data_IF_949741893620
#
_entry.id   IF_949741893620
#
_cell.length_a   1.000
_cell.length_b   1.000
_cell.length_c   1.000
_cell.angle_alpha   90.00
_cell.angle_beta   90.00
_cell.angle_gamma   90.00
#
_symmetry.space_group_name_H-M   'P 1'
#
loop_
_entity.id
_entity.type
_entity.pdbx_description
1 polymer ?
#
# COMPACT_ATOMS: atom_id res chain seq x y z
N UNK A 1 -41.64 1.28 20.12
CA UNK A 1 -40.52 2.45 20.29
C UNK A 1 -40.88 3.95 20.17
N UNK A 2 -41.51 4.62 20.73
CA UNK A 2 -41.21 5.48 20.44
C UNK A 2 -40.13 6.78 20.11
N UNK A 3 -39.73 6.82 19.06
CA UNK A 3 -38.80 7.99 18.78
C UNK A 3 -38.93 9.05 19.21
N UNK A 4 -37.43 9.18 20.33
CA UNK A 4 -37.78 10.59 21.26
C UNK A 4 -37.28 11.50 20.10
N UNK A 5 -38.27 12.05 18.93
CA UNK A 5 -37.72 13.00 17.92
C UNK A 5 -37.26 14.31 19.01
N UNK A 6 -37.45 14.40 20.06
CA UNK A 6 -36.97 15.60 21.31
C UNK A 6 -35.21 15.57 21.93
N UNK A 7 -34.98 14.24 21.62
CA UNK A 7 -33.49 13.89 22.14
C UNK A 7 -32.43 14.70 21.49
N UNK A 8 -32.27 14.47 20.41
CA UNK A 8 -31.68 15.21 19.33
C UNK A 8 -31.22 16.74 19.76
N UNK A 9 -32.68 17.50 19.51
CA UNK A 9 -32.88 18.64 19.85
C UNK A 9 -31.92 19.24 21.31
N UNK A 10 -32.61 18.26 22.47
CA UNK A 10 -32.04 18.68 23.68
C UNK A 10 -30.48 18.55 24.38
N UNK A 11 -30.38 17.39 22.86
CA UNK A 11 -28.93 16.76 23.17
C UNK A 11 -27.55 17.74 22.10
N UNK A 12 -28.51 18.44 20.92
CA UNK A 12 -27.64 19.79 20.34
C UNK A 12 -28.05 20.94 21.10
N UNK A 13 -29.22 21.35 22.45
CA UNK A 13 -28.82 22.55 23.26
C UNK A 13 -27.82 22.19 24.01
N UNK A 14 -27.54 21.12 24.50
CA UNK A 14 -26.66 20.72 25.95
C UNK A 14 -25.60 19.59 25.12
N UNK A 15 -24.55 20.31 24.17
CA UNK A 15 -23.47 19.03 23.86
C UNK A 15 -22.63 19.07 24.72
N UNK A 16 -22.72 19.54 25.99
CA UNK A 16 -21.46 19.65 26.83
C UNK A 16 -21.20 17.88 27.01
N UNK A 17 -21.56 16.80 27.02
CA UNK A 17 -21.42 15.54 27.14
C UNK A 17 -20.37 14.69 26.10
N UNK A 18 -20.29 15.62 24.83
CA UNK A 18 -19.79 15.88 23.83
C UNK A 18 -18.28 15.88 23.16
N UNK A 19 -17.74 15.94 24.38
CA UNK A 19 -16.22 16.00 24.42
C UNK A 19 -15.01 15.87 23.14
N UNK A 20 -15.69 14.71 22.16
CA UNK A 20 -14.48 13.96 21.36
C UNK A 20 -15.26 14.17 20.13
N UNK A 21 -14.13 13.99 19.01
CA UNK A 21 -14.14 14.08 17.70
C UNK A 21 -14.88 12.86 17.19
N UNK A 22 -14.97 11.93 17.66
CA UNK A 22 -15.87 10.62 17.25
C UNK A 22 -17.28 10.94 17.70
N UNK A 23 -17.79 11.16 19.34
CA UNK A 23 -18.95 11.53 20.02
C UNK A 23 -19.46 12.68 19.16
N UNK A 24 -19.30 13.74 18.86
CA UNK A 24 -19.60 14.72 18.11
C UNK A 24 -20.26 14.38 16.18
N UNK A 25 -18.55 13.34 15.89
CA UNK A 25 -19.50 13.44 14.91
C UNK A 25 -20.46 11.87 14.68
N UNK A 26 -20.67 11.08 15.69
CA UNK A 26 -21.48 10.03 15.32
C UNK A 26 -23.32 10.88 15.66
N UNK A 27 -23.21 11.98 16.82
CA UNK A 27 -24.36 12.28 17.42
C UNK A 27 -24.78 13.45 15.75
N UNK A 28 -23.84 13.79 14.86
CA UNK A 28 -24.27 14.58 13.56
C UNK A 28 -24.87 13.73 13.09
N UNK A 29 -23.86 12.85 12.68
CA UNK A 29 -24.54 11.79 11.51
C UNK A 29 -25.53 11.14 11.78
N UNK A 30 -26.10 10.97 13.18
CA UNK A 30 -27.42 10.59 13.90
C UNK A 30 -28.84 11.79 13.43
N UNK A 31 -28.21 12.70 13.80
CA UNK A 31 -29.22 13.59 13.43
C UNK A 31 -29.63 13.81 11.65
N UNK A 32 -28.35 13.95 10.97
CA UNK A 32 -28.97 14.18 9.39
C UNK A 32 -29.85 12.81 9.50
N UNK A 33 -29.37 11.64 9.49
CA UNK A 33 -30.41 10.46 9.74
C UNK A 33 -31.63 10.38 9.96
N UNK A 34 -32.05 11.22 11.23
CA UNK A 34 -33.10 11.14 11.44
C UNK A 34 -33.85 12.55 10.65
N UNK A 35 -33.47 13.32 9.76
CA UNK A 35 -33.87 14.41 8.91
C UNK A 35 -34.20 13.57 7.52
N UNK A 36 -33.20 12.92 7.29
CA UNK A 36 -33.83 11.94 5.89
C UNK A 36 -34.63 10.60 6.48
N UNK A 37 -35.06 10.13 7.83
CA UNK A 37 -36.14 9.44 8.10
C UNK A 37 -37.34 9.82 7.95
N UNK A 38 -37.34 11.11 8.32
CA UNK A 38 -38.52 12.14 8.74
C UNK A 38 -38.74 12.63 7.12
N UNK A 39 -37.78 12.70 6.25
CA UNK A 39 -38.67 13.37 4.61
C UNK A 39 -37.82 14.79 4.95
N UNK A 40 -37.28 15.68 6.15
CA UNK A 40 -36.80 16.74 6.28
C UNK A 40 -35.55 17.24 5.55
N UNK A 41 -35.37 18.17 5.07
CA UNK A 41 -33.95 18.67 4.78
C UNK A 41 -33.07 18.88 6.11
N UNK A 42 -31.93 18.13 6.19
CA UNK A 42 -30.86 18.17 7.39
C UNK A 42 -30.23 19.41 6.72
N UNK A 43 -29.95 20.28 6.03
CA UNK A 43 -28.97 21.70 5.67
C UNK A 43 -29.67 22.70 6.44
N UNK A 44 -30.96 22.79 6.66
CA UNK A 44 -31.48 23.59 7.45
C UNK A 44 -31.45 23.37 9.12
N UNK A 45 -31.95 22.26 9.01
CA UNK A 45 -32.39 21.48 10.58
C UNK A 45 -31.40 21.94 11.85
N UNK A 46 -31.81 23.20 12.72
CA UNK A 46 -31.19 23.45 13.47
C UNK A 46 -29.78 22.35 14.53
N UNK A 47 -30.74 20.87 14.93
CA UNK A 47 -29.87 20.65 15.57
C UNK A 47 -28.39 20.06 14.67
N UNK A 48 -28.55 19.55 13.55
CA UNK A 48 -28.17 19.49 12.63
C UNK A 48 -26.39 20.81 12.06
N UNK A 49 -26.89 21.56 12.30
CA UNK A 49 -26.09 22.85 12.15
C UNK A 49 -25.60 23.11 13.58
N UNK A 50 -26.32 23.01 14.80
CA UNK A 50 -25.40 23.15 15.93
C UNK A 50 -24.59 21.86 16.32
N UNK A 51 -24.64 20.68 16.10
CA UNK A 51 -23.74 19.48 16.12
C UNK A 51 -22.61 19.76 15.26
N UNK A 52 -22.50 20.54 13.82
CA UNK A 52 -21.61 20.62 13.15
C UNK A 52 -21.10 21.85 13.90
N UNK A 53 -21.24 22.63 14.06
CA UNK A 53 -21.04 24.14 14.86
C UNK A 53 -19.62 23.76 16.41
N UNK A 54 -20.80 22.84 17.03
CA UNK A 54 -19.69 21.96 17.76
C UNK A 54 -18.91 20.73 18.01
N UNK A 55 -18.63 20.40 16.63
CA UNK A 55 -17.68 19.53 16.53
C UNK A 55 -16.32 20.56 15.35
N UNK A 56 -16.62 21.64 14.83
CA UNK A 56 -15.81 22.94 14.50
C UNK A 56 -15.00 23.26 15.54
N UNK A 57 -15.94 23.91 16.84
CA UNK A 57 -15.42 24.21 18.29
C UNK A 57 -14.23 23.05 18.48
N UNK A 58 -14.28 21.81 18.67
CA UNK A 58 -14.06 20.54 19.26
C UNK A 58 -12.62 20.44 18.47
N UNK A 59 -12.64 20.53 17.09
CA UNK A 59 -11.50 20.28 16.11
C UNK A 59 -10.40 21.52 16.28
N UNK A 60 -11.24 22.64 16.52
CA UNK A 60 -10.03 23.61 16.44
C UNK A 60 -9.82 23.84 18.18
N UNK A 61 -10.32 23.28 18.69
CA UNK A 61 -9.04 22.82 20.00
C UNK A 61 -8.31 21.58 20.31
N UNK A 62 -8.40 20.49 19.04
CA UNK A 62 -7.45 19.53 19.26
C UNK A 62 -6.20 19.94 18.16
N UNK A 63 -5.16 19.31 18.78
CA UNK A 63 -4.07 19.42 17.75
C UNK A 63 -3.46 20.96 17.71
N UNK A 64 -2.49 20.80 17.06
CA UNK A 64 -1.68 22.04 16.21
C UNK A 64 -2.62 23.10 15.07
N UNK A 65 -2.01 24.30 15.01
CA UNK A 65 -2.66 25.48 14.54
C UNK A 65 -2.80 25.09 12.98
N UNK A 66 -4.06 25.21 12.15
CA UNK A 66 -4.39 25.29 10.85
C UNK A 66 -3.35 24.80 9.82
N UNK A 67 -2.12 26.19 9.98
CA UNK A 67 -0.78 26.31 8.97
C UNK A 67 -0.17 25.35 9.16
N UNK A 68 -0.15 24.83 10.41
CA UNK A 68 1.01 23.55 10.59
C UNK A 68 0.18 21.97 10.40
N UNK A 69 -0.99 21.77 10.39
CA UNK A 69 -1.48 20.80 9.95
C UNK A 69 -1.45 21.30 8.59
N UNK A 70 -2.01 21.92 7.85
CA UNK A 70 -1.69 21.77 6.41
C UNK A 70 -0.57 21.57 5.73
N UNK A 71 0.89 21.96 6.49
CA UNK A 71 2.27 21.65 6.57
C UNK A 71 2.20 19.76 6.34
N UNK A 72 1.84 20.05 7.51
CA UNK A 72 1.84 18.46 7.90
C UNK A 72 1.10 17.15 6.81
N UNK A 73 0.25 17.72 6.55
CA UNK A 73 -0.53 17.31 5.23
C UNK A 73 0.65 17.19 3.95
N UNK A 74 1.17 18.43 3.94
CA UNK A 74 2.47 18.70 2.46
C UNK A 74 3.21 17.98 2.50
N UNK A 75 3.92 17.57 3.73
CA UNK A 75 4.96 16.94 3.74
C UNK A 75 4.77 15.44 4.06
N UNK A 76 3.62 14.88 4.60
CA UNK A 76 2.96 13.80 4.59
C UNK A 76 2.51 13.28 2.54
N UNK A 77 2.36 14.26 2.11
CA UNK A 77 2.15 14.28 0.28
C UNK A 77 2.97 14.09 -0.30
N UNK A 78 4.37 15.26 0.49
CA UNK A 78 5.76 14.80 -0.51
C UNK A 78 6.60 13.29 0.02
N UNK A 79 6.17 12.76 1.56
CA UNK A 79 6.91 11.63 1.66
C UNK A 79 6.38 10.95 0.84
N UNK A 80 4.77 10.46 1.15
CA UNK A 80 4.10 9.50 -0.09
C UNK A 80 4.46 9.50 -1.33
N UNK A 81 4.68 10.86 -1.95
CA UNK A 81 5.26 11.07 -3.37
C UNK A 81 6.70 10.52 -3.71
N UNK A 82 7.24 10.78 -2.10
CA UNK A 82 9.11 10.15 -2.35
C UNK A 82 9.15 8.33 -1.97
N UNK A 83 7.83 8.11 -1.82
CA UNK A 83 7.70 6.49 -1.58
C UNK A 83 7.23 6.09 -2.87
N UNK A 84 7.99 5.53 -3.47
CA UNK A 84 7.32 4.46 -4.70
C UNK A 84 5.81 4.02 -4.59
N UNK A 85 5.23 4.56 -5.13
CA UNK A 85 3.07 3.60 -5.24
C UNK A 85 3.40 2.20 -5.12
N UNK A 86 4.35 1.23 -5.44
CA UNK A 86 4.47 -0.13 -4.75
C UNK A 86 4.41 -0.42 -3.16
N UNK A 87 5.62 0.47 -2.86
CA UNK A 87 5.44 0.27 -1.25
C UNK A 87 4.31 0.76 -0.79
N UNK A 88 3.21 1.90 -1.16
CA UNK A 88 2.06 2.09 -0.69
C UNK A 88 1.14 0.81 -1.07
N UNK A 89 1.06 0.09 -1.85
CA UNK A 89 0.63 -1.18 -2.62
C UNK A 89 0.48 -2.07 -1.21
N UNK A 90 2.46 -2.11 -1.21
CA UNK A 90 2.20 -3.18 -0.11
C UNK A 90 1.88 -3.33 0.84
N UNK A 91 1.89 -2.49 1.69
CA UNK A 91 1.35 -1.58 2.85
C UNK A 91 -0.12 -2.28 3.35
N UNK A 92 -0.98 -1.77 1.90
CA UNK A 92 -2.21 -1.29 2.15
C UNK A 92 -2.69 -2.69 1.97
N UNK A 93 -2.23 -3.99 1.31
CA UNK A 93 -3.12 -5.04 0.95
C UNK A 93 -3.73 -4.56 -0.47
N UNK A 94 -4.01 -5.45 -1.60
CA UNK A 94 -4.74 -5.45 -2.79
C UNK A 94 -5.59 -6.11 -3.37
N UNK A 95 -6.10 -7.03 -2.28
CA UNK A 95 -7.06 -8.54 -1.98
C UNK A 95 -8.42 -7.31 -2.81
N UNK A 96 -9.26 -8.60 -3.75
CA UNK A 96 -10.12 -7.59 -4.29
C UNK A 96 -10.40 -6.23 -4.33
N UNK A 97 -9.52 -5.86 -5.04
CA UNK A 97 -9.31 -4.69 -5.24
C UNK A 97 -8.62 -4.36 -6.89
N UNK A 98 -9.24 -4.44 -7.92
CA UNK A 98 -8.70 -5.10 -9.70
C UNK A 98 -7.96 -3.57 -9.91
N UNK A 99 -8.53 -2.54 -9.94
CA UNK A 99 -7.30 -1.08 -10.17
C UNK A 99 -6.19 -1.20 -9.63
N UNK A 100 -5.75 -1.38 -7.98
CA UNK A 100 -4.59 -1.61 -7.49
C UNK A 100 -4.11 -2.95 -7.91
N UNK A 101 -4.92 -3.59 -8.12
CA UNK A 101 -3.91 -5.53 -8.32
C UNK A 101 -3.14 -4.58 -9.94
N UNK A 102 -3.96 -4.32 -10.58
CA UNK A 102 -3.44 -3.65 -12.26
C UNK A 102 -2.56 -2.64 -12.19
N UNK A 103 -2.16 -1.78 -10.85
CA UNK A 103 -1.44 -0.85 -10.68
C UNK A 103 0.01 -1.51 -10.03
N UNK A 104 -0.38 -3.00 -9.12
CA UNK A 104 0.87 -3.82 -8.86
C UNK A 104 1.32 -4.27 -9.72
N UNK A 105 1.23 -5.31 -10.95
CA UNK A 105 1.67 -5.86 -11.87
C UNK A 105 2.35 -4.44 -12.74
N UNK A 106 2.03 -3.75 -13.25
CA UNK A 106 2.54 -2.72 -14.23
C UNK A 106 3.88 -2.16 -13.53
N UNK A 107 3.61 -1.67 -11.72
CA UNK A 107 4.70 -1.34 -11.01
C UNK A 107 5.30 -2.25 -10.85
N UNK A 108 5.41 -3.37 -10.42
CA UNK A 108 6.22 -4.76 -9.67
C UNK A 108 7.09 -5.07 -11.35
N UNK A 109 6.70 -4.86 -12.34
CA UNK A 109 7.26 -5.40 -13.94
C UNK A 109 8.02 -4.20 -14.07
N UNK A 110 7.92 -2.82 -13.81
CA UNK A 110 9.09 -1.75 -14.13
C UNK A 110 10.02 -2.35 -12.94
N UNK A 111 9.53 -2.13 -11.56
CA UNK A 111 10.45 -2.53 -10.54
C UNK A 111 11.89 -3.59 -11.26
N UNK A 112 11.18 -4.56 -10.93
CA UNK A 112 11.90 -5.59 -11.49
C UNK A 112 13.04 -6.04 -12.68
N UNK A 113 12.26 -4.68 -14.08
CA UNK A 113 13.24 -4.26 -14.96
C UNK A 113 14.36 -3.98 -14.36
N UNK A 114 14.08 -3.05 -13.87
CA UNK A 114 15.06 -1.84 -13.29
C UNK A 114 16.34 -2.78 -12.06
N UNK A 115 15.62 -3.66 -11.79
CA UNK A 115 16.41 -4.46 -11.24
C UNK A 115 17.20 -5.61 -11.74
N UNK A 116 16.87 -6.12 -12.84
CA UNK A 116 17.77 -6.98 -13.98
C UNK A 116 18.57 -6.26 -14.69
N UNK A 117 18.45 -4.73 -15.00
CA UNK A 117 19.32 -3.77 -15.28
C UNK A 117 20.41 -3.70 -14.25
N UNK A 118 20.35 -3.23 -12.77
CA UNK A 118 21.22 -3.11 -11.85
C UNK A 118 21.83 -4.41 -12.10
N UNK A 119 21.49 -5.75 -11.93
CA UNK A 119 21.53 -6.88 -11.89
C UNK A 119 22.89 -7.17 -13.53
N UNK A 120 22.73 -6.20 -14.13
CA UNK A 120 23.67 -6.49 -15.44
C UNK A 120 23.50 -7.90 -16.54
N UNK A 121 21.72 -8.48 -16.14
CA UNK A 121 21.17 -9.68 -16.92
C UNK A 121 21.36 -9.47 -18.28
N UNK A 122 21.53 -9.80 -19.24
CA UNK A 122 21.94 -10.30 -20.79
C UNK A 122 20.67 -10.02 -20.92
N UNK A 123 20.34 -9.33 -22.06
CA UNK A 123 19.03 -9.38 -23.01
C UNK A 123 18.52 -10.60 -23.60
N UNK A 124 17.45 -11.00 -23.68
CA UNK A 124 16.87 -12.12 -23.91
C UNK A 124 17.52 -13.31 -23.41
N UNK A 125 18.58 -13.11 -21.67
CA UNK A 125 18.81 -14.27 -21.47
C UNK A 125 17.58 -14.25 -19.43
N UNK A 126 16.74 -13.24 -19.62
CA UNK A 126 15.61 -13.55 -18.52
C UNK A 126 14.24 -13.12 -19.06
N UNK A 127 13.49 -13.86 -18.52
CA UNK A 127 11.92 -14.11 -18.43
C UNK A 127 11.81 -12.94 -17.20
N UNK A 128 10.38 -12.09 -17.74
CA UNK A 128 9.88 -10.96 -16.75
C UNK A 128 8.13 -11.33 -17.21
N UNK A 129 7.97 -12.16 -16.38
CA UNK A 129 6.49 -13.31 -16.22
C UNK A 129 5.67 -12.23 -14.90
N UNK A 130 4.22 -12.07 -15.56
CA UNK A 130 3.38 -11.59 -14.16
C UNK A 130 1.70 -12.66 -14.45
N UNK A 131 1.65 -13.09 -13.33
CA UNK A 131 1.15 -13.96 -12.96
C UNK A 131 -0.48 -13.39 -11.65
N UNK A 132 -1.40 -12.89 -12.76
CA UNK A 132 -2.31 -12.06 -11.63
C UNK A 132 -2.79 -13.09 -10.99
N UNK A 133 -3.16 -14.26 -10.70
CA UNK A 133 -3.98 -14.92 -10.57
C UNK A 133 -5.50 -14.68 -9.68
N UNK A 134 -6.04 -15.33 -8.96
CA UNK A 134 -7.72 -14.83 -8.37
C UNK A 134 -7.48 -13.18 -7.97
N UNK A 135 -9.08 -13.16 -7.38
CA UNK A 135 -9.40 -11.63 -6.51
C UNK A 135 -8.45 -12.23 -5.15
N UNK A 136 -8.61 -13.05 -4.44
CA UNK A 136 -8.32 -12.94 -3.12
C UNK A 136 -6.81 -12.99 -2.86
N UNK A 137 -6.06 -12.82 -3.75
CA UNK A 137 -4.60 -12.67 -4.18
C UNK A 137 -4.32 -11.38 -4.55
N UNK A 138 -2.36 -11.05 -4.69
CA UNK A 138 -1.45 -10.38 -5.45
C UNK A 138 -1.84 -10.75 -6.71
N UNK A 139 -1.38 -12.07 -6.94
CA UNK A 139 -0.49 -12.44 -7.74
C UNK A 139 0.56 -12.46 -7.66
N UNK A 140 1.71 -12.87 -8.98
CA UNK A 140 2.86 -12.16 -8.47
C UNK A 140 3.90 -11.85 -9.71
N UNK A 141 4.66 -11.31 -9.52
CA UNK A 141 5.71 -10.68 -10.81
C UNK A 141 6.70 -11.27 -10.90
N UNK A 142 7.19 -12.32 -11.68
CA UNK A 142 8.67 -12.87 -11.34
C UNK A 142 9.81 -12.86 -12.82
N UNK A 143 10.74 -12.25 -11.92
CA UNK A 143 12.12 -12.44 -12.97
C UNK A 143 13.08 -13.38 -12.62
N UNK A 144 13.19 -14.03 -14.14
CA UNK A 144 13.80 -15.26 -14.13
C UNK A 144 14.92 -15.38 -14.84
N UNK A 145 16.33 -15.29 -14.60
CA UNK A 145 17.26 -15.51 -15.07
C UNK A 145 17.92 -16.61 -15.42
N UNK A 146 19.73 -16.70 -15.88
CA UNK A 146 20.20 -18.32 -15.72
C UNK A 146 20.68 -18.34 -14.25
N UNK A 147 20.69 -17.67 -13.27
CA UNK A 147 21.62 -17.81 -12.72
C UNK A 147 20.49 -17.16 -11.08
N UNK A 148 19.60 -16.58 -11.64
CA UNK A 148 19.11 -16.00 -10.85
C UNK A 148 17.33 -16.28 -10.71
N UNK A 149 16.37 -15.80 -9.73
CA UNK A 149 15.09 -16.36 -9.63
C UNK A 149 14.44 -14.73 -8.54
N UNK A 150 13.59 -14.09 -9.04
CA UNK A 150 13.03 -13.28 -8.33
C UNK A 150 12.01 -13.10 -8.19
N UNK A 151 10.90 -13.27 -7.27
CA UNK A 151 9.68 -13.47 -7.69
C UNK A 151 8.99 -12.34 -6.38
N UNK A 152 8.20 -11.33 -6.91
CA UNK A 152 7.41 -10.30 -6.35
C UNK A 152 5.70 -10.56 -6.00
N UNK A 153 5.29 -10.54 -4.64
CA UNK A 153 4.01 -10.82 -4.20
C UNK A 153 3.50 -10.38 -2.65
N UNK A 154 2.38 -9.52 -2.46
CA UNK A 154 1.98 -9.10 -1.78
C UNK A 154 1.32 -9.95 -0.35
N UNK A 155 0.73 -11.09 -0.44
CA UNK A 155 0.14 -11.77 -0.09
C UNK A 155 0.67 -12.87 1.18
N UNK A 156 1.74 -13.26 0.83
CA UNK A 156 2.08 -15.28 1.53
C UNK A 156 2.80 -14.67 2.62
N UNK A 157 4.10 -13.81 2.50
CA UNK A 157 5.23 -14.10 3.73
C UNK A 157 4.49 -12.93 4.76
N UNK A 158 3.69 -12.14 4.69
CA UNK A 158 4.09 -10.69 5.83
C UNK A 158 4.66 -9.77 5.43
N UNK A 159 4.37 -8.33 6.16
CA UNK A 159 5.63 -7.49 5.63
C UNK A 159 7.18 -7.34 5.71
N UNK A 160 7.65 -7.11 4.68
CA UNK A 160 9.41 -7.11 4.59
C UNK A 160 9.72 -8.18 4.02
N UNK A 161 8.73 -9.03 3.49
CA UNK A 161 9.18 -10.42 2.79
C UNK A 161 8.85 -10.36 1.53
N UNK A 162 8.09 -9.27 0.92
CA UNK A 162 7.40 -9.22 -0.41
C UNK A 162 8.06 -9.81 -1.90
N UNK A 163 9.55 -9.83 -1.62
CA UNK A 163 10.48 -10.19 -2.88
C UNK A 163 10.87 -11.18 -2.37
N UNK A 164 10.72 -12.48 -2.93
CA UNK A 164 11.11 -14.01 -2.61
C UNK A 164 12.30 -13.85 -3.77
N UNK A 165 14.03 -13.96 -3.38
CA UNK A 165 14.88 -14.61 -4.47
C UNK A 165 15.70 -15.98 -4.18
N UNK A 166 16.25 -16.42 -5.22
CA UNK A 166 16.98 -17.58 -4.83
C UNK A 166 17.74 -17.89 -6.21
N UNK A 167 19.27 -18.73 -6.04
CA UNK A 167 20.07 -19.13 -7.38
C UNK A 167 19.18 -19.96 -7.89
N UNK A 168 19.46 -20.13 -9.21
CA UNK A 168 18.75 -21.32 -10.10
C UNK A 168 19.79 -21.52 -11.07
N UNK A 169 19.90 -22.96 -11.47
CA UNK A 169 20.37 -23.52 -12.66
C UNK A 169 20.15 -23.45 -14.25
N UNK A 170 19.39 -22.48 -14.77
CA UNK A 170 19.01 -21.75 -16.15
C UNK A 170 17.57 -21.64 -16.00
N UNK A 171 17.55 -20.96 -16.96
CA UNK A 171 16.20 -20.65 -17.43
C UNK A 171 14.33 -21.20 -17.17
N UNK A 172 15.09 -22.68 -16.85
CA UNK A 172 13.81 -24.01 -17.00
C UNK A 172 13.99 -24.07 -15.73
N UNK A 173 15.19 -23.87 -14.46
CA UNK A 173 14.66 -24.44 -12.96
C UNK A 173 13.95 -23.38 -12.28
N UNK A 174 12.93 -23.92 -11.79
CA UNK A 174 11.81 -23.23 -11.12
C UNK A 174 11.69 -23.66 -9.81
N UNK A 175 12.78 -24.36 -9.05
CA UNK A 175 12.76 -25.13 -8.01
C UNK A 175 14.29 -24.18 -7.36
N UNK A 176 15.47 -24.33 -7.60
CA UNK A 176 16.80 -23.32 -7.44
C UNK A 176 17.10 -23.80 -5.77
N UNK A 177 17.70 -23.06 -5.87
CA UNK A 177 18.06 -23.27 -4.08
C UNK A 177 17.68 -22.20 -2.96
N UNK A 178 18.02 -22.65 -1.53
CA UNK A 178 17.50 -21.81 -0.62
C UNK A 178 16.37 -20.44 -1.03
N UNK A 179 15.53 -20.10 -0.19
CA UNK A 179 14.64 -18.74 -0.65
C UNK A 179 15.17 -17.91 0.06
N UNK A 180 15.31 -16.56 0.07
CA UNK A 180 15.79 -15.32 0.62
C UNK A 180 14.54 -15.16 0.18
N UNK A 181 14.37 -13.59 1.10
CA UNK A 181 13.63 -12.95 1.23
C UNK A 181 14.14 -11.25 1.37
N UNK A 182 13.39 -10.07 1.02
CA UNK A 182 13.12 -9.21 0.90
C UNK A 182 12.13 -8.05 0.60
N UNK A 183 12.27 -6.51 1.05
CA UNK A 183 11.48 -6.01 1.01
C UNK A 183 10.87 -5.29 0.05
N UNK A 184 9.63 -4.60 -0.64
CA UNK A 184 9.40 -3.70 -1.37
C UNK A 184 10.56 -2.35 -1.21
N UNK A 185 10.66 -2.23 -0.17
CA UNK A 185 11.79 -0.95 -0.16
C UNK A 185 13.18 -1.38 -0.38
N UNK A 186 13.77 -2.61 -0.54
CA UNK A 186 14.98 -3.13 -0.96
C UNK A 186 14.96 -3.17 -2.25
N UNK A 187 13.78 -3.29 -2.68
CA UNK A 187 13.25 -3.70 -4.62
C UNK A 187 13.42 -2.22 -4.83
N UNK A 188 13.25 -1.12 -4.34
CA UNK A 188 13.21 0.27 -4.68
C UNK A 188 14.47 0.87 -4.86
N UNK A 189 15.37 -0.07 -4.13
CA UNK A 189 16.67 0.28 -4.35
C UNK A 189 17.74 -0.66 -5.50
N UNK A 190 17.70 -0.39 -6.49
CA UNK A 190 17.64 -1.91 -7.17
C UNK A 190 19.38 -2.16 -7.55
N UNK A 191 20.56 -1.03 -7.36
CA UNK A 191 21.61 -0.97 -7.15
C UNK A 191 22.23 -1.64 -5.41
N UNK A 192 21.64 -1.61 -5.16
CA UNK A 192 22.17 -1.86 -3.17
C UNK A 192 21.69 -3.36 -3.27
N UNK A 193 20.07 -3.42 -3.80
CA UNK A 193 19.67 -4.70 -3.83
C UNK A 193 20.65 -5.66 -4.90
N UNK A 194 20.73 -5.21 -5.66
CA UNK A 194 21.34 -6.14 -6.62
C UNK A 194 22.67 -6.69 -6.01
N UNK A 195 23.55 -5.66 -5.59
CA UNK A 195 25.05 -5.94 -4.65
C UNK A 195 24.35 -7.14 -3.86
N UNK A 196 23.34 -6.98 -3.48
CA UNK A 196 22.79 -7.74 -2.19
C UNK A 196 22.31 -8.93 -2.23
N UNK A 197 21.66 -9.31 -3.50
CA UNK A 197 21.82 -10.56 -4.13
C UNK A 197 22.89 -11.26 -4.99
N UNK A 198 23.76 -10.38 -5.61
CA UNK A 198 25.08 -11.08 -5.98
C UNK A 198 25.90 -11.58 -4.73
N UNK A 199 26.10 -11.09 -3.25
CA UNK A 199 26.97 -11.60 -2.31
C UNK A 199 26.09 -12.86 -1.81
N UNK A 200 25.01 -12.87 -1.53
CA UNK A 200 23.84 -13.73 -0.64
C UNK A 200 23.82 -15.02 -1.43
N UNK A 201 23.52 -14.93 -3.18
CA UNK A 201 23.75 -15.78 -3.73
C UNK A 201 24.80 -16.44 -5.02
N UNK A 202 26.01 -15.86 -4.42
CA UNK A 202 27.06 -16.03 -5.26
C UNK A 202 26.81 -16.46 -6.57
N UNK A 203 26.32 -14.98 -6.92
CA UNK A 203 26.16 -14.79 -8.90
C UNK A 203 27.32 -14.56 -9.19
N UNK A 204 27.40 -15.21 -10.88
CA UNK A 204 28.65 -14.73 -11.47
C UNK A 204 28.82 -13.65 -11.69
N UNK A 205 29.99 -13.14 -11.47
CA UNK A 205 30.42 -11.96 -12.27
C UNK A 205 29.74 -11.78 -13.88
N UNK A 206 28.93 -10.86 -13.96
CA UNK A 206 28.25 -10.44 -15.45
C UNK A 206 29.50 -10.81 -16.73
N UNK A 207 30.27 -10.13 -15.74
CA UNK A 207 31.57 -9.91 -17.35
C UNK A 207 32.38 -11.11 -17.56
N UNK A 208 31.87 -11.93 -16.58
CA UNK A 208 32.57 -13.16 -16.43
C UNK A 208 31.54 -14.37 -17.48
N UNK A 209 32.66 -14.78 -18.56
CA UNK A 209 32.19 -15.74 -20.09
C UNK A 209 31.85 -17.41 -19.13
N UNK A 210 30.59 -17.89 -19.26
CA UNK A 210 30.33 -19.00 -18.49
C UNK A 210 31.56 -20.05 -19.12
N UNK A 211 32.64 -20.85 -18.18
CA UNK A 211 33.10 -21.79 -18.86
C UNK A 211 32.22 -22.86 -18.73
N UNK A 212 31.83 -23.10 -20.32
CA UNK A 212 31.04 -24.56 -20.32
C UNK A 212 32.55 -25.71 -20.38
N UNK A 213 32.56 -26.49 -19.56
CA UNK A 213 33.03 -27.86 -19.38
C UNK A 213 32.23 -28.50 -20.81
N UNK A 214 32.89 -28.74 -21.68
CA UNK A 214 32.74 -29.61 -22.62
C UNK A 214 32.88 -31.00 -22.14
N UNK A 215 32.17 -31.76 -21.78
CA UNK A 215 32.21 -33.04 -21.84
C UNK A 215 32.28 -34.63 -23.02
#
# INVERSE_FOLDING_TARGET
MSYDIAFRYRQALDPSALITLPAVLHALNAAIADCRNAGQSHESDPAVILFARHLGTIASQIGAPDVELRRACMDAIADLRRKPELIALAHKGISYDEPAKKLFHSLGRKALKRLADALRLPKGQYDLRSNVAGPAVSGEVTLHGVEVYVQLSLGAMGPGREVMFRKVAGRKDYVGDRNHFASVHDLMSPDTFAARIRRELHLSDPDTTPTRLVA
#
